data_IF_228388652077
#
_entry.id   IF_228388652077
#
_cell.length_a   1.000
_cell.length_b   1.000
_cell.length_c   1.000
_cell.angle_alpha   90.00
_cell.angle_beta   90.00
_cell.angle_gamma   90.00
#
_symmetry.space_group_name_H-M   'P 1'
#
loop_
_entity.id
_entity.type
_entity.pdbx_description
1 polymer ?
#
# COMPACT_ATOMS: atom_id res chain seq x y z
N UNK A 1 12.63 1.63 -35.72
CA UNK A 1 12.10 1.54 -33.98
C UNK A 1 13.15 1.39 -32.88
N UNK A 2 13.70 0.77 -32.49
CA UNK A 2 14.37 1.49 -31.34
C UNK A 2 15.27 3.15 -30.94
N UNK A 3 15.35 3.53 -32.24
CA UNK A 3 16.27 4.89 -32.06
C UNK A 3 14.99 5.98 -32.13
N UNK A 4 13.53 5.47 -32.40
CA UNK A 4 12.88 6.45 -32.56
C UNK A 4 12.50 6.93 -30.89
N UNK A 5 12.49 5.31 -30.38
CA UNK A 5 12.14 5.11 -28.56
C UNK A 5 13.99 6.25 -27.81
N UNK A 6 14.61 5.49 -28.59
CA UNK A 6 15.81 6.41 -27.33
C UNK A 6 15.69 7.95 -27.78
N UNK A 7 15.35 8.73 -28.24
CA UNK A 7 14.75 10.18 -28.53
C UNK A 7 13.81 10.38 -27.46
N UNK A 8 13.00 9.55 -27.46
CA UNK A 8 11.80 9.86 -26.25
C UNK A 8 12.31 9.48 -24.86
N UNK A 9 13.49 9.45 -24.46
CA UNK A 9 14.12 9.01 -23.10
C UNK A 9 15.01 10.19 -23.04
N UNK A 10 14.65 10.88 -21.92
CA UNK A 10 15.49 12.24 -21.33
C UNK A 10 15.42 11.71 -20.00
N UNK A 11 16.12 11.39 -19.87
CA UNK A 11 16.38 11.07 -17.78
C UNK A 11 17.34 12.24 -17.47
N UNK A 12 16.13 12.76 -16.22
CA UNK A 12 16.77 13.80 -15.97
C UNK A 12 16.43 13.30 -13.86
N UNK A 13 16.72 14.53 -13.24
CA UNK A 13 16.65 14.34 -11.66
C UNK A 13 14.81 13.68 -11.86
N UNK A 14 13.83 14.94 -12.04
CA UNK A 14 12.47 14.69 -12.12
C UNK A 14 11.92 13.43 -13.54
N UNK A 15 12.94 12.66 -13.81
CA UNK A 15 12.66 11.63 -14.56
C UNK A 15 13.56 10.70 -14.67
N UNK A 16 13.58 9.77 -14.12
CA UNK A 16 14.77 9.32 -13.80
C UNK A 16 14.60 8.00 -14.70
N UNK A 17 13.31 7.52 -15.32
CA UNK A 17 13.39 6.36 -15.80
C UNK A 17 13.69 6.93 -17.85
N UNK A 18 13.46 8.43 -17.97
CA UNK A 18 13.10 9.32 -19.12
C UNK A 18 12.09 8.92 -19.82
N UNK A 19 11.08 8.09 -19.60
CA UNK A 19 9.73 7.85 -19.65
C UNK A 19 8.75 8.73 -19.05
N UNK A 20 7.42 9.38 -19.43
CA UNK A 20 6.98 10.38 -18.95
C UNK A 20 5.52 9.73 -18.16
N UNK A 21 6.06 8.61 -17.21
CA UNK A 21 5.10 7.74 -15.89
C UNK A 21 3.75 8.64 -16.01
N UNK A 22 3.94 10.14 -15.39
CA UNK A 22 2.94 10.89 -15.32
C UNK A 22 1.35 10.71 -16.35
N UNK A 23 1.57 10.29 -17.82
CA UNK A 23 0.72 10.49 -18.84
C UNK A 23 0.44 9.36 -18.78
N UNK A 24 0.99 8.08 -18.75
CA UNK A 24 0.50 6.61 -18.20
C UNK A 24 -0.30 6.57 -17.12
N UNK A 25 -0.22 7.09 -16.34
CA UNK A 25 -0.78 6.84 -14.96
C UNK A 25 -1.70 7.72 -14.41
N UNK A 26 -1.56 9.08 -14.78
CA UNK A 26 -2.80 10.09 -15.39
C UNK A 26 -4.39 9.36 -16.04
N UNK A 27 -3.92 8.20 -17.49
CA UNK A 27 -4.54 7.84 -18.35
C UNK A 27 -5.29 7.06 -17.35
N UNK A 28 -4.53 6.08 -16.60
CA UNK A 28 -5.07 4.86 -16.22
C UNK A 28 -5.92 5.13 -14.73
N UNK A 29 -5.35 6.29 -14.24
CA UNK A 29 -6.44 6.70 -13.01
C UNK A 29 -7.52 7.55 -13.08
N UNK A 30 -7.79 8.16 -14.74
CA UNK A 30 -9.10 9.02 -15.59
C UNK A 30 -10.05 7.29 -15.98
N UNK A 31 -9.64 6.36 -16.39
CA UNK A 31 -9.72 5.71 -16.90
C UNK A 31 -10.71 4.65 -15.48
N UNK A 32 -10.07 4.60 -14.38
CA UNK A 32 -10.87 4.06 -13.43
C UNK A 32 -12.02 4.78 -12.57
N UNK A 33 -11.30 5.87 -12.64
CA UNK A 33 -12.36 6.64 -11.75
C UNK A 33 -12.94 7.88 -12.56
N UNK A 34 -13.09 7.98 -13.49
CA UNK A 34 -13.13 9.38 -14.58
C UNK A 34 -12.82 10.87 -14.24
N UNK A 35 -12.23 10.75 -13.43
CA UNK A 35 -10.96 12.36 -13.08
C UNK A 35 -10.10 12.27 -13.59
N UNK A 36 -9.76 13.73 -13.97
CA UNK A 36 -8.06 13.82 -14.04
C UNK A 36 -7.23 13.40 -12.82
N UNK A 37 -5.76 13.06 -12.87
CA UNK A 37 -4.77 12.85 -11.77
C UNK A 37 -4.59 13.96 -10.69
N UNK A 38 -4.78 15.09 -11.36
CA UNK A 38 -4.56 16.62 -10.38
C UNK A 38 -6.14 17.08 -9.75
N UNK A 39 -6.92 16.49 -10.01
CA UNK A 39 -8.10 16.56 -9.13
C UNK A 39 -8.29 15.89 -7.73
N UNK A 40 -7.40 14.82 -7.57
CA UNK A 40 -7.41 14.19 -6.45
C UNK A 40 -6.62 15.07 -5.02
N UNK A 41 -7.86 15.38 -4.13
CA UNK A 41 -7.09 15.60 -2.77
C UNK A 41 -7.89 14.95 -1.63
N UNK A 42 -6.88 14.53 -0.79
CA UNK A 42 -7.30 14.00 0.41
C UNK A 42 -8.11 14.43 1.43
N UNK A 43 -9.00 14.38 1.92
CA UNK A 43 -10.30 15.14 2.64
C UNK A 43 -10.51 13.73 3.79
N UNK A 44 -10.39 14.92 5.12
CA UNK A 44 -10.42 13.83 6.23
C UNK A 44 -12.15 13.12 6.06
N UNK A 45 -12.82 11.97 6.28
CA UNK A 45 -14.18 11.87 6.37
C UNK A 45 -14.90 11.95 5.27
N UNK A 46 -14.37 12.26 4.02
CA UNK A 46 -14.60 12.27 2.33
C UNK A 46 -14.27 10.76 2.26
N UNK A 47 -12.65 10.69 1.92
CA UNK A 47 -11.58 9.63 1.36
C UNK A 47 -11.83 8.57 2.06
N UNK A 48 -12.40 7.57 1.85
CA UNK A 48 -12.68 6.28 2.24
C UNK A 48 -11.44 5.95 3.22
N UNK A 49 -11.65 5.01 4.00
CA UNK A 49 -10.90 4.65 5.03
C UNK A 49 -9.81 6.10 5.57
N UNK A 50 -10.25 7.64 5.86
CA UNK A 50 -9.33 8.36 6.47
C UNK A 50 -9.74 8.60 7.90
N UNK A 51 -10.70 7.98 8.22
CA UNK A 51 -10.93 8.02 9.66
C UNK A 51 -10.95 6.78 10.70
N UNK A 52 -9.93 7.41 11.90
CA UNK A 52 -9.71 6.94 13.28
C UNK A 52 -11.20 5.64 13.06
N UNK A 53 -11.87 5.93 13.01
CA UNK A 53 -13.25 4.66 13.33
C UNK A 53 -13.02 3.43 12.15
N UNK A 54 -12.84 3.74 11.15
CA UNK A 54 -12.64 3.00 9.87
C UNK A 54 -11.44 2.48 10.20
N UNK A 55 -10.58 2.66 11.08
CA UNK A 55 -9.19 2.06 10.84
C UNK A 55 -9.02 1.05 11.91
N UNK A 56 -9.84 1.51 13.11
CA UNK A 56 -10.15 0.88 14.35
C UNK A 56 -11.19 -0.85 14.20
N UNK A 57 -11.90 -0.22 13.23
CA UNK A 57 -12.74 -1.36 12.73
C UNK A 57 -12.16 -2.48 12.17
N UNK A 58 -11.32 -1.48 10.90
CA UNK A 58 -10.86 -2.67 9.88
C UNK A 58 -9.61 -3.78 11.02
N UNK A 59 -9.15 -2.79 12.26
CA UNK A 59 -7.87 -3.93 12.69
C UNK A 59 -8.72 -4.74 14.03
N UNK A 60 -9.77 -4.64 14.11
CA UNK A 60 -10.52 -4.99 15.50
C UNK A 60 -11.04 -6.31 14.56
N UNK A 61 -11.79 -5.98 13.18
CA UNK A 61 -11.80 -7.48 11.84
C UNK A 61 -10.94 -8.13 12.19
N UNK A 62 -9.39 -7.55 11.71
CA UNK A 62 -8.58 -8.27 11.76
C UNK A 62 -8.57 -9.00 12.66
N UNK A 63 -8.20 -9.03 13.92
CA UNK A 63 -7.93 -9.63 14.99
C UNK A 63 -9.01 -10.67 15.16
N UNK A 64 -10.46 -10.58 14.96
CA UNK A 64 -11.29 -11.10 15.14
C UNK A 64 -11.16 -12.66 13.83
N UNK A 65 -10.87 -12.39 13.02
CA UNK A 65 -10.53 -13.07 11.45
C UNK A 65 -9.31 -14.25 12.12
N UNK A 66 -8.15 -13.90 12.80
CA UNK A 66 -7.16 -14.19 13.66
C UNK A 66 -7.51 -15.07 14.79
N UNK A 67 -8.29 -15.17 15.18
CA UNK A 67 -8.44 -15.62 16.52
C UNK A 67 -9.81 -16.77 16.31
N UNK A 68 -10.48 -16.22 15.25
CA UNK A 68 -11.76 -16.87 15.12
C UNK A 68 -11.45 -17.69 14.17
N UNK A 69 -11.01 -17.34 13.02
CA UNK A 69 -10.25 -18.25 12.22
C UNK A 69 -9.38 -19.66 12.73
N UNK A 70 -8.67 -18.87 13.74
CA UNK A 70 -7.88 -20.20 14.47
C UNK A 70 -8.72 -21.63 15.43
N UNK A 71 -9.78 -20.72 15.75
CA UNK A 71 -10.93 -21.62 16.81
C UNK A 71 -11.85 -22.43 15.75
N UNK A 72 -12.11 -22.04 15.04
CA UNK A 72 -12.59 -23.19 13.90
C UNK A 72 -12.11 -23.97 12.82
N UNK A 73 -10.59 -23.53 12.82
CA UNK A 73 -9.69 -24.12 11.82
C UNK A 73 -8.93 -25.34 13.04
N UNK A 74 -9.14 -25.34 14.33
CA UNK A 74 -8.67 -26.46 15.47
C UNK A 74 -9.09 -27.97 15.04
N UNK A 75 -9.89 -27.69 14.10
CA UNK A 75 -10.81 -29.46 13.98
C UNK A 75 -10.87 -29.58 12.78
N UNK A 76 -10.69 -28.58 11.87
CA UNK A 76 -11.05 -28.72 10.12
C UNK A 76 -9.63 -29.08 9.16
N UNK A 77 -9.53 -29.80 8.56
CA UNK A 77 -8.58 -30.41 7.68
C UNK A 77 -8.18 -28.95 6.72
N UNK A 78 -6.63 -28.73 6.55
CA UNK A 78 -5.77 -27.55 5.63
C UNK A 78 -7.06 -27.58 4.37
N UNK A 79 -7.16 -26.52 3.45
CA UNK A 79 -7.42 -25.90 2.51
C UNK A 79 -6.49 -26.42 1.96
N UNK A 80 -6.76 -26.34 0.29
CA UNK A 80 -5.71 -26.77 -0.28
C UNK A 80 -5.92 -25.67 -1.71
N UNK A 81 -5.79 -24.56 -0.96
CA UNK A 81 -5.99 -23.01 -1.64
C UNK A 81 -4.46 -22.49 -2.69
N UNK A 82 -3.89 -23.86 -3.39
CA UNK A 82 -2.35 -23.35 -3.80
C UNK A 82 -2.40 -22.51 -4.89
N UNK A 83 -3.64 -22.64 -5.92
CA UNK A 83 -3.50 -21.54 -7.27
C UNK A 83 -3.42 -20.49 -6.17
N UNK A 84 -4.64 -19.76 -5.44
CA UNK A 84 -5.17 -18.71 -5.48
C UNK A 84 -4.24 -17.63 -4.71
N UNK A 85 -3.13 -18.24 -3.84
CA UNK A 85 -2.43 -17.76 -3.22
C UNK A 85 -0.98 -17.60 -3.73
N UNK A 86 -0.93 -18.23 -5.11
CA UNK A 86 -0.04 -18.15 -5.78
C UNK A 86 0.00 -16.21 -6.45
N UNK A 87 -1.68 -16.78 -6.68
CA UNK A 87 -1.84 -15.53 -7.67
C UNK A 87 -2.32 -14.54 -6.70
N UNK A 88 -2.48 -14.48 -5.60
CA UNK A 88 -2.48 -13.32 -4.61
C UNK A 88 -0.89 -12.85 -4.32
N UNK A 89 -0.35 -13.47 -4.42
CA UNK A 89 1.07 -13.25 -3.83
C UNK A 89 1.68 -12.31 -5.05
N UNK A 90 1.51 -13.28 -6.41
CA UNK A 90 2.05 -12.59 -7.53
C UNK A 90 1.54 -10.88 -7.81
N UNK A 91 0.14 -10.55 -7.41
CA UNK A 91 -0.90 -9.67 -7.67
C UNK A 91 0.14 -8.45 -6.67
N UNK A 92 0.05 -8.65 -5.53
CA UNK A 92 0.38 -8.08 -4.12
C UNK A 92 2.17 -7.54 -4.88
N UNK A 93 2.97 -8.66 -5.17
CA UNK A 93 4.15 -8.27 -5.76
C UNK A 93 4.62 -7.38 -6.99
N UNK A 94 3.32 -7.21 -7.72
CA UNK A 94 3.37 -6.52 -8.82
C UNK A 94 2.91 -5.51 -8.47
N UNK A 95 1.71 -5.30 -7.58
CA UNK A 95 1.47 -3.89 -7.09
C UNK A 95 2.03 -2.88 -6.45
N UNK A 96 3.16 -3.58 -5.36
CA UNK A 96 4.13 -3.14 -4.54
C UNK A 96 5.11 -2.55 -5.62
N UNK A 97 5.51 -3.41 -6.67
CA UNK A 97 6.90 -3.05 -7.13
C UNK A 97 6.46 -1.44 -8.38
N UNK A 98 5.36 -1.70 -8.55
CA UNK A 98 4.49 -0.71 -9.60
C UNK A 98 4.48 0.46 -8.60
N UNK A 99 3.90 0.73 -7.82
CA UNK A 99 4.21 1.31 -6.54
C UNK A 99 4.85 2.50 -5.92
N UNK A 100 6.21 1.31 -6.00
CA UNK A 100 7.66 1.83 -6.02
C UNK A 100 8.26 2.39 -6.96
N UNK A 101 8.27 1.74 -8.29
CA UNK A 101 8.42 2.85 -9.26
C UNK A 101 7.98 4.27 -9.02
N UNK A 102 6.62 4.38 -9.36
CA UNK A 102 6.19 6.02 -9.22
C UNK A 102 6.62 6.20 -8.38
N UNK A 103 6.93 5.86 -6.34
CA UNK A 103 7.37 6.82 -5.73
C UNK A 103 8.79 6.79 -6.09
N UNK A 104 9.51 6.59 -6.50
CA UNK A 104 11.15 6.78 -7.18
C UNK A 104 10.79 7.83 -8.42
N UNK A 105 9.91 8.03 -8.95
CA UNK A 105 9.63 9.24 -9.67
C UNK A 105 8.76 10.49 -9.41
N UNK A 106 8.55 10.25 -8.00
CA UNK A 106 8.15 11.08 -6.98
C UNK A 106 6.38 11.83 -7.72
N UNK A 107 6.28 10.98 -8.66
CA UNK A 107 4.47 11.12 -8.93
C UNK A 107 3.45 11.50 -8.37
N UNK A 108 3.37 12.66 -7.60
CA UNK A 108 2.10 13.42 -6.70
C UNK A 108 2.02 12.42 -5.82
N UNK A 109 3.03 12.60 -4.45
CA UNK A 109 3.00 12.06 -3.35
C UNK A 109 1.81 11.61 -2.67
N UNK A 110 1.00 12.69 -2.41
CA UNK A 110 -0.80 12.40 -1.96
C UNK A 110 -1.43 11.13 -2.57
N UNK A 111 -1.54 11.23 -3.78
CA UNK A 111 -2.11 10.19 -4.20
C UNK A 111 -1.58 8.58 -4.27
N UNK A 112 0.24 8.62 -4.00
CA UNK A 112 0.85 7.60 -3.80
C UNK A 112 0.66 7.27 -2.84
N UNK A 113 0.74 7.97 -1.49
CA UNK A 113 0.49 7.70 -0.07
C UNK A 113 -0.98 7.14 -0.29
N UNK A 114 -1.75 7.25 -0.26
CA UNK A 114 -3.54 6.99 -0.24
C UNK A 114 -3.18 5.58 -1.25
N UNK A 115 -2.85 5.42 -2.46
CA UNK A 115 -2.77 3.77 -3.28
C UNK A 115 -1.94 3.18 -2.38
N UNK A 116 -0.85 3.34 -1.44
CA UNK A 116 0.06 2.69 -0.69
C UNK A 116 -0.99 2.24 0.46
N UNK A 117 -1.35 3.29 1.23
CA UNK A 117 -1.86 2.72 2.00
C UNK A 117 -3.66 1.92 1.57
N UNK A 118 -3.98 1.30 0.49
CA UNK A 118 -5.25 0.75 -0.31
C UNK A 118 -4.38 -0.78 -0.53
N UNK A 119 -3.02 -0.86 -0.75
CA UNK A 119 -2.04 -2.20 -0.90
C UNK A 119 -2.38 -3.09 0.44
N UNK A 120 -1.72 -1.63 1.27
CA UNK A 120 -1.72 -2.07 2.68
C UNK A 120 -2.76 -3.03 3.08
N UNK A 121 -4.18 -2.54 3.02
CA UNK A 121 -5.77 -3.18 3.12
C UNK A 121 -5.67 -4.41 2.38
N UNK A 122 -5.14 -4.27 0.85
CA UNK A 122 -5.35 -5.95 0.59
C UNK A 122 -3.84 -6.67 1.17
N UNK A 123 -2.87 -6.47 1.51
CA UNK A 123 -1.90 -7.44 2.09
C UNK A 123 -2.84 -8.05 3.89
N UNK A 124 -4.22 -7.74 4.17
CA UNK A 124 -4.70 -8.05 5.19
C UNK A 124 -4.85 -9.22 4.37
N UNK A 125 -5.59 -9.52 3.58
CA UNK A 125 -6.14 -10.79 2.69
C UNK A 125 -5.47 -11.85 2.71
N UNK A 126 -4.23 -11.35 2.74
CA UNK A 126 -3.13 -12.88 2.40
C UNK A 126 -3.61 -12.99 4.32
N UNK A 127 -3.87 -12.98 5.24
CA UNK A 127 -3.68 -13.42 6.81
C UNK A 127 -4.80 -14.03 7.02
N UNK A 128 -6.18 -13.71 5.47
CA UNK A 128 -7.10 -15.15 6.25
C UNK A 128 -6.78 -15.89 5.37
N UNK A 129 -5.88 -16.13 4.16
CA UNK A 129 -5.40 -16.94 3.53
C UNK A 129 -4.28 -17.84 4.21
N UNK A 130 -3.66 -17.07 5.15
CA UNK A 130 -2.82 -17.80 5.74
C UNK A 130 -3.63 -18.29 7.33
N UNK A 131 -4.95 -18.03 7.73
CA UNK A 131 -5.54 -19.06 8.31
C UNK A 131 -6.24 -20.02 8.32
N UNK A 132 -6.60 -19.57 7.04
CA UNK A 132 -7.45 -21.12 5.96
C UNK A 132 -6.28 -22.26 5.47
N UNK A 133 -5.60 -21.54 5.57
CA UNK A 133 -4.38 -22.70 5.13
C UNK A 133 -3.42 -23.77 5.92
N UNK A 134 -3.49 -22.87 7.39
CA UNK A 134 -2.72 -24.10 8.59
C UNK A 134 -3.82 -22.96 9.89
N UNK A 135 -3.69 -24.53 10.52
CA UNK A 135 -3.97 -23.57 12.05
C UNK A 135 -2.99 -23.10 12.50
N UNK A 136 -2.71 -21.71 12.79
CA UNK A 136 -1.71 -20.69 13.37
C UNK A 136 -1.23 -21.51 14.67
N UNK A 137 0.28 -21.86 14.84
CA UNK A 137 0.70 -22.03 16.01
C UNK A 137 0.89 -20.59 16.72
N UNK A 138 1.00 -20.32 18.28
CA UNK A 138 0.60 -19.17 19.08
C UNK A 138 2.58 -18.43 18.75
N UNK A 139 3.51 -19.55 18.48
CA UNK A 139 4.76 -18.74 17.97
C UNK A 139 4.44 -17.86 16.70
N UNK A 140 3.86 -18.37 15.81
CA UNK A 140 3.72 -17.92 14.34
C UNK A 140 2.74 -16.58 14.71
N UNK A 141 1.89 -16.64 15.29
CA UNK A 141 1.00 -15.29 15.80
C UNK A 141 2.22 -14.01 16.97
N UNK A 142 2.85 -14.79 17.41
CA UNK A 142 4.17 -14.00 18.03
C UNK A 142 5.15 -13.61 16.85
N UNK A 143 5.24 -14.40 16.24
CA UNK A 143 6.45 -14.12 14.99
C UNK A 143 5.86 -13.32 14.11
N UNK A 144 4.78 -12.58 13.49
CA UNK A 144 3.72 -11.97 12.88
C UNK A 144 3.50 -10.65 13.87
N UNK A 145 3.51 -10.66 14.84
CA UNK A 145 3.52 -9.32 16.14
C UNK A 145 4.83 -9.34 15.75
N UNK A 146 6.10 -10.26 15.94
CA UNK A 146 7.42 -9.65 15.66
C UNK A 146 7.82 -9.71 13.99
N UNK A 147 7.13 -10.00 13.24
CA UNK A 147 7.26 -9.03 11.55
C UNK A 147 6.25 -7.85 11.36
N UNK A 148 5.04 -7.79 12.02
CA UNK A 148 4.85 -6.71 12.66
C UNK A 148 5.75 -5.49 13.43
N UNK A 149 6.22 -6.01 14.38
CA UNK A 149 7.51 -5.27 14.74
C UNK A 149 8.62 -4.82 13.85
N UNK A 150 8.92 -5.74 13.03
CA UNK A 150 9.99 -5.90 12.14
C UNK A 150 9.58 -5.16 10.88
N UNK A 151 8.62 -5.28 10.12
CA UNK A 151 8.09 -4.92 9.01
C UNK A 151 7.62 -3.21 9.79
N UNK A 152 7.48 -2.83 10.95
CA UNK A 152 7.67 -1.46 11.63
C UNK A 152 8.95 -1.28 11.40
N UNK A 153 10.07 -1.67 10.84
CA UNK A 153 11.47 -1.13 10.37
C UNK A 153 11.48 -0.50 9.38
N UNK A 154 9.86 -0.76 7.59
CA UNK A 154 9.69 -0.32 6.44
C UNK A 154 8.68 0.53 7.18
N UNK A 155 7.44 0.27 7.65
CA UNK A 155 6.33 0.84 7.61
C UNK A 155 6.63 2.12 9.22
N UNK A 156 7.83 1.68 9.73
CA UNK A 156 8.53 3.21 10.45
C UNK A 156 9.31 4.11 9.78
N UNK A 157 10.01 3.83 8.67
CA UNK A 157 10.38 4.33 7.78
C UNK A 157 9.53 5.46 6.75
N UNK A 158 8.74 4.35 6.39
CA UNK A 158 7.86 4.96 6.00
C UNK A 158 7.24 6.34 6.87
N UNK A 159 6.36 5.81 8.20
CA UNK A 159 5.91 6.65 9.13
C UNK A 159 7.02 7.88 9.47
N UNK A 160 8.20 7.54 9.28
CA UNK A 160 9.44 8.73 9.75
C UNK A 160 9.50 9.53 8.94
N UNK A 161 9.06 9.05 7.23
CA UNK A 161 9.32 9.72 6.17
C UNK A 161 7.88 10.76 6.48
N UNK A 162 7.03 10.21 6.84
CA UNK A 162 5.70 10.86 6.85
C UNK A 162 5.31 11.64 8.00
N UNK A 163 6.13 11.71 9.33
CA UNK A 163 6.86 12.52 10.05
C UNK A 163 7.47 13.52 9.73
N UNK A 164 8.46 13.02 9.22
CA UNK A 164 9.47 14.32 9.08
C UNK A 164 9.01 14.95 7.42
N UNK A 165 8.10 14.29 6.57
CA UNK A 165 7.52 15.01 5.75
C UNK A 165 6.55 16.56 5.98
N UNK A 166 5.50 15.54 7.05
CA UNK A 166 4.59 16.28 8.08
C UNK A 166 4.99 17.93 8.75
N UNK A 167 5.95 17.46 9.62
CA UNK A 167 7.14 18.46 10.03
C UNK A 167 7.59 19.75 9.16
N UNK A 168 8.23 19.51 7.61
CA UNK A 168 8.68 19.85 6.92
C UNK A 168 7.80 20.69 6.21
N UNK A 169 6.29 20.38 5.92
CA UNK A 169 5.93 20.94 4.78
C UNK A 169 4.77 22.02 5.84
N UNK A 170 4.07 20.87 6.98
CA UNK A 170 3.47 21.95 7.75
C UNK A 170 3.51 22.78 8.65
N UNK A 171 4.95 22.92 9.10
CA UNK A 171 5.93 23.66 10.01
C UNK A 171 6.60 24.96 9.54
N UNK A 172 6.68 24.30 7.87
CA UNK A 172 7.29 25.65 7.38
C UNK A 172 6.35 26.76 6.91
N UNK A 173 5.24 26.26 6.88
CA UNK A 173 3.76 27.35 6.64
C UNK A 173 3.21 27.47 7.67
N UNK A 174 3.15 27.13 8.99
CA UNK A 174 3.29 27.94 10.09
C UNK A 174 4.45 28.86 10.29
N UNK A 175 5.81 28.67 9.83
CA UNK A 175 6.59 29.84 10.17
C UNK A 175 6.60 31.04 9.29
N UNK A 176 6.24 30.62 8.04
CA UNK A 176 5.85 31.52 6.59
C UNK A 176 4.88 32.54 6.96
N UNK A 177 3.52 31.81 7.70
CA UNK A 177 2.40 32.66 8.10
C UNK A 177 2.60 33.43 9.79
N UNK A 178 3.50 33.86 9.94
CA UNK A 178 4.05 34.65 11.44
C UNK A 178 5.55 35.48 10.77
#
# INVERSE_FOLDING_TARGET
>A
MAAHLLEKVNVSIHQPFGIKLDDYFGKGYELVTGKPIDSFVFQEEVTPLSTQYEVSMWTTMYFIVIFGGRQIMKNQDTFKLKSLFILHNFLSTVASGALLVLFIENLRLELLYYLNYLVQYWELADTVFQVLKKPLRPSCVFRWASWAKGANGLLSSCLLLFINFYRLTYNAKAKAAK
#
